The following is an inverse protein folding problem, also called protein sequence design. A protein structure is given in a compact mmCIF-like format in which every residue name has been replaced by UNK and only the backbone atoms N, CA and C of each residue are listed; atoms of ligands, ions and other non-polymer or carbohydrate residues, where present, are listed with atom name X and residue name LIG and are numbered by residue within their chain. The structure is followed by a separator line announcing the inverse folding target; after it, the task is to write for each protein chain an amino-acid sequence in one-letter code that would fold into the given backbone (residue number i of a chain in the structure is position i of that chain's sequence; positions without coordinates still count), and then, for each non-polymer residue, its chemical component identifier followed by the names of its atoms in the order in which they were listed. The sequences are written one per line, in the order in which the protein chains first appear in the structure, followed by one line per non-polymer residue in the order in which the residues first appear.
data_IF_278160136123
#
_entry.id   IF_278160136123
#
_cell.length_a   1.000
_cell.length_b   1.000
_cell.length_c   1.000
_cell.angle_alpha   90.00
_cell.angle_beta   90.00
_cell.angle_gamma   90.00
#
_symmetry.space_group_name_H-M   'P 1'
#
loop_
_entity.id
_entity.type
_entity.pdbx_description
1 polymer ?
#
# COMPACT_ATOMS: atom_id res chain seq x y z
N UNK A 1 -2.72 -11.84 -12.22
CA UNK A 1 -3.86 -11.37 -11.47
C UNK A 1 -5.19 -11.27 -12.38
N UNK A 2 -6.47 -11.14 -12.27
CA UNK A 2 -7.57 -10.97 -13.17
C UNK A 2 -8.62 -10.76 -12.47
N UNK A 3 -8.99 -8.94 -12.70
CA UNK A 3 -10.61 -8.42 -12.17
C UNK A 3 -11.70 -7.73 -12.45
N UNK A 4 -12.77 -7.69 -12.03
CA UNK A 4 -13.80 -6.80 -12.72
C UNK A 4 -12.86 -5.10 -12.67
N UNK A 5 -13.67 -4.40 -12.75
CA UNK A 5 -13.30 -3.03 -13.32
C UNK A 5 -13.53 -2.58 -11.56
N UNK A 6 -14.94 -2.81 -11.21
CA UNK A 6 -14.79 -2.35 -9.68
C UNK A 6 -13.64 -3.08 -9.03
N UNK A 7 -13.46 -3.89 -8.92
CA UNK A 7 -12.36 -4.91 -8.19
C UNK A 7 -10.74 -4.13 -8.32
N UNK A 8 -10.39 -3.52 -9.15
CA UNK A 8 -9.65 -3.01 -9.73
C UNK A 8 -9.42 -1.70 -8.87
N UNK A 9 -10.18 -0.84 -9.34
CA UNK A 9 -10.72 0.25 -8.61
C UNK A 9 -10.53 0.73 -7.23
N UNK A 10 -11.42 -0.77 -6.41
CA UNK A 10 -11.43 -0.93 -4.92
C UNK A 10 -9.65 -1.17 -4.23
N UNK A 11 -8.84 -2.24 -5.40
CA UNK A 11 -7.94 -2.16 -5.17
C UNK A 11 -6.92 -1.12 -4.93
N UNK A 12 -7.02 -0.37 -6.19
CA UNK A 12 -6.46 1.26 -6.34
C UNK A 12 -6.71 1.64 -5.21
N UNK A 13 -7.46 1.41 -4.05
CA UNK A 13 -8.09 2.73 -3.47
C UNK A 13 -9.48 3.54 -3.45
N UNK A 14 -9.96 3.79 -4.89
CA UNK A 14 -10.93 4.06 -5.28
C UNK A 14 -12.06 3.70 -4.88
N UNK A 15 -12.83 4.36 -4.34
CA UNK A 15 -14.52 4.29 -3.66
C UNK A 15 -15.77 4.44 -4.41
N UNK A 16 -15.54 5.79 -5.18
CA UNK A 16 -16.65 5.61 -6.32
C UNK A 16 -15.78 5.07 -7.83
N UNK A 17 -17.10 4.65 -8.60
CA UNK A 17 -16.48 4.07 -9.64
C UNK A 17 -16.33 4.96 -10.97
N UNK A 18 -15.36 4.96 -11.43
CA UNK A 18 -14.51 5.89 -12.39
C UNK A 18 -15.26 5.60 -13.41
N UNK A 19 -15.57 7.10 -14.66
CA UNK A 19 -16.38 7.02 -15.62
C UNK A 19 -15.07 7.19 -16.86
N UNK A 20 -15.49 7.02 -18.09
CA UNK A 20 -14.50 7.55 -19.17
C UNK A 20 -13.73 8.82 -19.10
N UNK A 21 -12.55 8.90 -19.32
CA UNK A 21 -11.85 10.14 -19.14
C UNK A 21 -11.87 10.77 -17.92
N UNK A 22 -12.65 10.01 -16.87
CA UNK A 22 -12.54 10.44 -15.51
C UNK A 22 -11.27 10.54 -14.45
N UNK A 23 -10.57 11.03 -13.56
CA UNK A 23 -9.49 10.57 -12.31
C UNK A 23 -9.67 11.08 -11.37
N UNK A 24 -8.66 10.33 -10.93
CA UNK A 24 -9.01 10.19 -9.00
C UNK A 24 -7.60 10.91 -8.57
N UNK A 25 -7.54 11.84 -8.02
CA UNK A 25 -5.95 12.78 -7.99
C UNK A 25 -6.13 12.67 -6.27
N UNK A 26 -5.38 12.39 -5.76
CA UNK A 26 -4.77 12.84 -4.51
C UNK A 26 -3.71 13.45 -3.94
N UNK A 27 -3.35 14.53 -2.94
CA UNK A 27 -2.12 15.37 -3.01
C UNK A 27 -1.46 15.81 -1.44
N UNK A 28 -0.31 15.57 -1.29
CA UNK A 28 -0.24 16.37 0.01
C UNK A 28 1.05 17.01 0.29
N UNK A 29 1.08 17.81 0.62
CA UNK A 29 2.19 19.08 0.40
C UNK A 29 2.93 19.49 1.91
N UNK A 30 3.67 19.19 2.54
CA UNK A 30 4.41 18.80 3.74
C UNK A 30 5.55 20.80 3.70
N UNK A 31 5.10 21.07 4.14
CA UNK A 31 5.13 23.03 4.62
C UNK A 31 6.87 22.38 5.32
N UNK A 32 7.31 21.96 5.65
CA UNK A 32 8.42 22.08 6.66
C UNK A 32 9.17 21.62 5.39
N UNK A 33 9.39 20.34 4.70
CA UNK A 33 9.98 19.92 4.05
C UNK A 33 10.36 20.34 2.76
N UNK A 34 9.12 20.94 2.24
CA UNK A 34 8.57 22.21 0.67
C UNK A 34 8.78 20.65 -0.03
N UNK A 35 8.26 19.46 -0.24
CA UNK A 35 7.61 18.39 -0.66
C UNK A 35 6.05 18.35 -1.04
N UNK A 36 6.03 17.66 -2.23
CA UNK A 36 4.94 17.44 -2.56
C UNK A 36 4.80 15.68 -2.68
N UNK A 37 3.96 14.93 -2.15
CA UNK A 37 3.61 13.76 -2.72
C UNK A 37 1.81 13.64 -3.62
N UNK A 38 2.09 12.77 -4.88
CA UNK A 38 0.60 12.95 -5.44
C UNK A 38 0.70 11.87 -5.57
N UNK A 39 -0.82 11.09 -5.50
CA UNK A 39 -1.50 9.93 -6.52
C UNK A 39 -2.45 9.59 -7.39
N UNK A 40 -2.41 9.16 -8.35
CA UNK A 40 -3.58 9.51 -9.46
C UNK A 40 -3.90 8.27 -9.82
N UNK A 41 -5.23 8.04 -10.09
CA UNK A 41 -5.79 6.75 -10.86
C UNK A 41 -6.32 7.89 -12.02
N UNK A 42 -6.30 7.09 -13.17
CA UNK A 42 -6.96 7.59 -14.07
C UNK A 42 -7.65 7.00 -15.50
N UNK A 43 -8.53 7.20 -15.85
CA UNK A 43 -9.25 5.97 -17.07
C UNK A 43 -8.85 6.68 -18.14
N UNK A 44 -7.80 6.10 -19.28
CA UNK A 44 -7.48 6.55 -20.51
C UNK A 44 -8.30 6.59 -21.62
N UNK A 45 -9.72 6.41 -21.54
CA UNK A 45 -10.35 5.77 -22.65
C UNK A 45 -11.91 5.73 -22.33
N UNK A 46 -12.82 6.56 -23.25
CA UNK A 46 -14.10 6.39 -23.21
C UNK A 46 -14.98 5.29 -22.37
N UNK A 47 -14.51 3.96 -23.01
CA UNK A 47 -14.86 2.68 -22.24
C UNK A 47 -14.41 2.12 -21.41
N UNK A 48 -13.82 2.78 -20.60
CA UNK A 48 -12.56 2.52 -19.34
C UNK A 48 -11.70 1.63 -20.23
N UNK A 49 -11.64 0.58 -21.04
CA UNK A 49 -10.89 -0.43 -21.24
C UNK A 49 -9.41 -0.16 -21.26
N UNK A 50 -8.97 1.32 -20.67
CA UNK A 50 -7.62 0.96 -19.91
C UNK A 50 -7.57 2.41 -18.90
N UNK A 51 -6.55 2.11 -17.52
CA UNK A 51 -6.61 2.59 -16.49
C UNK A 51 -4.86 2.87 -16.05
N UNK A 52 -4.80 3.64 -15.72
CA UNK A 52 -3.13 4.35 -14.95
C UNK A 52 -3.53 4.75 -13.66
N UNK A 53 -2.38 4.39 -12.99
CA UNK A 53 -2.14 4.42 -11.36
C UNK A 53 -0.50 4.77 -11.31
N UNK A 54 -0.55 5.68 -10.55
CA UNK A 54 0.65 6.84 -10.80
C UNK A 54 0.82 7.39 -9.30
N UNK A 55 2.41 7.28 -8.61
CA UNK A 55 2.77 8.04 -7.37
C UNK A 55 3.83 9.00 -8.12
N UNK A 56 4.31 9.99 -7.75
CA UNK A 56 4.88 11.01 -8.03
C UNK A 56 5.19 11.85 -6.93
N UNK A 57 6.54 12.20 -6.48
CA UNK A 57 6.99 12.69 -5.29
C UNK A 57 7.91 13.93 -5.96
N UNK A 58 7.43 15.44 -5.62
CA UNK A 58 8.45 16.66 -6.24
C UNK A 58 9.07 16.90 -4.89
N UNK A 59 10.21 17.08 -4.94
CA UNK A 59 11.30 17.43 -3.54
C UNK A 59 11.27 18.88 -4.28
N UNK A 60 11.10 19.86 -5.16
CA UNK A 60 10.91 21.23 -5.44
C UNK A 60 12.19 21.22 -6.98
N UNK A 61 13.01 22.98 -6.57
CA UNK A 61 14.06 22.44 -7.53
C UNK A 61 15.32 21.79 -7.03
N UNK A 62 15.94 21.35 -7.80
CA UNK A 62 17.77 21.40 -8.06
C UNK A 62 18.57 22.29 -8.49
N UNK A 63 19.85 22.58 -7.69
CA UNK A 63 21.03 23.63 -7.53
C UNK A 63 20.97 23.97 -9.45
N UNK A 64 20.47 23.25 -10.22
CA UNK A 64 20.67 23.75 -11.67
C UNK A 64 19.23 24.07 -12.23
N UNK A 65 18.05 24.23 -11.25
CA UNK A 65 17.12 24.83 -11.76
C UNK A 65 16.19 23.50 -12.43
N UNK A 66 16.51 22.51 -12.47
CA UNK A 66 15.55 21.65 -12.70
C UNK A 66 14.74 21.12 -11.74
N UNK A 67 13.31 20.38 -12.44
CA UNK A 67 12.70 20.00 -11.07
C UNK A 67 13.45 18.14 -10.34
N UNK A 68 13.09 18.60 -9.37
CA UNK A 68 13.71 17.34 -8.71
C UNK A 68 12.07 16.27 -8.41
N UNK A 69 11.64 16.14 -10.14
CA UNK A 69 10.45 15.20 -9.59
C UNK A 69 10.38 13.49 -10.21
N UNK A 70 10.59 12.67 -9.52
CA UNK A 70 10.44 11.06 -9.01
C UNK A 70 8.91 10.59 -9.04
N UNK A 71 9.13 9.82 -10.09
CA UNK A 71 8.04 8.70 -10.46
C UNK A 71 8.84 7.36 -9.61
N UNK A 72 7.55 7.49 -8.32
CA UNK A 72 7.64 5.73 -7.40
C UNK A 72 7.14 4.97 -7.75
N UNK A 73 5.98 5.06 -8.30
CA UNK A 73 5.37 4.23 -9.10
C UNK A 73 4.46 4.66 -10.23
N UNK A 74 4.27 3.73 -11.55
CA UNK A 74 3.29 3.93 -12.35
C UNK A 74 2.93 2.45 -12.93
N UNK A 75 2.14 1.88 -13.04
CA UNK A 75 1.03 0.72 -13.55
C UNK A 75 0.22 1.17 -14.51
N UNK A 76 -0.11 0.12 -15.50
CA UNK A 76 -1.23 0.29 -16.29
C UNK A 76 -1.64 -1.02 -16.47
N UNK A 77 -3.12 -0.90 -16.23
CA UNK A 77 -4.28 -2.06 -16.52
C UNK A 77 -5.15 -2.07 -17.81
N UNK A 78 -5.27 -3.08 -18.26
CA UNK A 78 -6.18 -3.21 -19.80
C UNK A 78 -7.25 -4.54 -19.52
N UNK A 79 -7.96 -4.36 -19.89
CA UNK A 79 -9.30 -4.87 -20.23
C UNK A 79 -8.87 -5.87 -20.87
N UNK A 80 -9.02 -7.02 -21.01
CA UNK A 80 -8.82 -8.52 -21.93
C UNK A 80 -10.53 -8.27 -22.83
N UNK A 81 -10.74 -9.48 -23.49
CA UNK A 81 -11.72 -9.46 -24.20
C UNK A 81 -13.11 -9.98 -23.32
N UNK A 82 -12.45 -10.60 -22.08
CA UNK A 82 -13.46 -11.17 -21.53
C UNK A 82 -13.88 -10.27 -20.81
N UNK A 83 -13.68 -9.42 -20.71
CA UNK A 83 -14.24 -7.70 -19.66
C UNK A 83 -13.38 -7.73 -18.17
N UNK A 84 -12.37 -8.36 -18.21
CA UNK A 84 -11.70 -8.55 -16.59
C UNK A 84 -9.99 -7.91 -17.17
N UNK A 85 -9.48 -7.12 -16.57
CA UNK A 85 -8.32 -5.73 -16.38
C UNK A 85 -7.10 -7.32 -15.86
N UNK A 86 -6.24 -7.26 -16.38
CA UNK A 86 -5.12 -7.37 -16.05
C UNK A 86 -3.96 -6.00 -15.69
N UNK A 87 -3.10 -6.01 -14.89
CA UNK A 87 -2.37 -5.39 -14.94
C UNK A 87 -0.89 -5.78 -16.09
N UNK A 88 -0.44 -4.85 -16.87
CA UNK A 88 0.58 -5.70 -18.45
C UNK A 88 1.77 -4.48 -17.66
N UNK A 89 1.77 -3.42 -17.61
CA UNK A 89 3.03 -2.84 -17.55
C UNK A 89 2.83 -2.04 -15.51
N UNK A 90 3.84 -2.22 -15.34
CA UNK A 90 4.50 -1.54 -14.02
C UNK A 90 6.04 -0.98 -14.04
N UNK A 91 6.55 -0.13 -13.48
CA UNK A 91 7.05 0.84 -13.07
C UNK A 91 7.32 1.03 -11.21
N UNK A 92 8.43 0.83 -11.04
CA UNK A 92 8.75 0.68 -9.46
C UNK A 92 9.98 0.87 -8.99
N UNK A 93 9.99 2.23 -8.44
CA UNK A 93 11.27 2.70 -8.52
C UNK A 93 12.79 2.75 -9.55
N UNK A 94 11.98 3.66 -10.81
CA UNK A 94 12.04 3.67 -12.25
C UNK A 94 12.58 2.08 -13.23
N UNK A 95 12.47 0.99 -12.27
CA UNK A 95 12.65 -0.14 -12.95
C UNK A 95 11.17 -0.87 -13.04
N UNK A 96 11.56 -1.96 -14.63
CA UNK A 96 10.21 -2.59 -14.54
C UNK A 96 9.84 -3.61 -13.46
N UNK A 97 8.98 -3.75 -13.17
CA UNK A 97 8.48 -4.34 -12.46
C UNK A 97 7.16 -5.90 -11.99
N UNK A 98 7.28 -5.57 -13.55
CA UNK A 98 6.37 -6.96 -14.07
C UNK A 98 7.18 -8.25 -13.82
N UNK A 99 6.66 -9.45 -13.11
CA UNK A 99 7.00 -10.68 -12.79
C UNK A 99 7.86 -10.82 -11.94
N UNK A 100 8.62 -9.56 -11.42
CA UNK A 100 9.61 -9.57 -10.67
C UNK A 100 9.21 -10.21 -9.25
N UNK A 101 8.54 -10.38 -8.85
CA UNK A 101 7.68 -11.49 -7.92
C UNK A 101 6.49 -12.06 -7.54
N UNK A 102 6.47 -13.10 -6.86
CA UNK A 102 5.32 -13.71 -6.99
C UNK A 102 4.00 -12.90 -6.19
N UNK A 103 2.73 -13.06 -7.08
CA UNK A 103 1.71 -11.77 -6.83
C UNK A 103 1.90 -10.54 -6.84
N UNK A 104 3.19 -9.77 -7.71
CA UNK A 104 3.86 -8.79 -7.84
C UNK A 104 2.52 -7.38 -7.97
N UNK A 105 1.42 -8.06 -9.04
CA UNK A 105 0.33 -7.12 -8.99
C UNK A 105 -0.93 -7.01 -7.77
N UNK A 106 -0.85 -8.01 -7.09
CA UNK A 106 -1.25 -7.81 -5.38
C UNK A 106 -0.30 -6.76 -4.57
N UNK A 107 1.10 -6.85 -4.77
CA UNK A 107 1.63 -6.32 -4.03
C UNK A 107 1.97 -4.69 -4.19
N UNK A 108 1.94 -4.54 -5.56
CA UNK A 108 1.79 -3.19 -6.05
C UNK A 108 0.20 -2.74 -5.90
N UNK A 109 -0.78 -3.16 -5.71
CA UNK A 109 -2.09 -2.32 -5.89
C UNK A 109 -1.78 -2.07 -3.95
N UNK A 110 -1.42 -2.87 -3.10
CA UNK A 110 -1.76 -2.91 -1.77
C UNK A 110 -0.56 -1.77 -1.47
N UNK A 111 1.15 -1.23 -2.06
CA UNK A 111 1.26 -0.50 -2.45
C UNK A 111 0.58 0.73 -2.23
N UNK A 112 0.05 0.79 -3.62
CA UNK A 112 -0.38 2.09 -3.91
C UNK A 112 -1.66 2.47 -2.76
N UNK A 113 -2.55 1.66 -2.75
CA UNK A 113 -3.34 1.59 -1.82
C UNK A 113 -2.84 2.08 -0.66
N UNK A 114 -2.05 1.95 0.16
CA UNK A 114 -1.13 1.86 1.43
C UNK A 114 -0.80 3.83 1.37
N UNK A 115 0.03 3.80 0.20
CA UNK A 115 0.65 5.40 0.29
C UNK A 115 -0.80 6.12 -0.08
N UNK A 116 -2.29 6.20 -0.63
CA UNK A 116 -3.04 6.63 -0.66
C UNK A 116 -3.86 7.20 0.93
N UNK A 117 -3.38 5.73 1.69
CA UNK A 117 -4.13 6.33 2.71
C UNK A 117 -2.95 6.92 3.60
N UNK A 118 -1.79 7.07 3.49
CA UNK A 118 -1.09 8.40 4.24
C UNK A 118 -1.28 9.38 3.69
N UNK A 119 -1.22 9.77 2.25
CA UNK A 119 -1.91 11.24 1.56
C UNK A 119 -2.87 11.61 2.26
N UNK A 120 -4.23 10.72 2.80
CA UNK A 120 -5.59 11.05 2.83
C UNK A 120 -5.14 10.82 4.74
N UNK A 121 -4.10 11.26 4.99
CA UNK A 121 -4.04 11.11 6.63
C UNK A 121 -3.40 12.46 6.93
N UNK A 122 -2.54 13.46 5.84
CA UNK A 122 -2.26 14.32 6.00
C UNK A 122 -0.49 13.84 6.32
N UNK A 123 0.25 13.01 5.64
CA UNK A 123 1.17 12.41 5.89
C UNK A 123 2.19 12.66 4.38
N UNK A 124 3.37 12.75 4.34
CA UNK A 124 4.13 12.26 3.27
C UNK A 124 4.44 10.54 3.51
N UNK A 125 3.96 9.79 2.88
CA UNK A 125 4.51 8.53 2.92
C UNK A 125 5.99 8.22 3.08
N UNK A 126 5.99 7.25 4.06
CA UNK A 126 7.31 6.56 4.39
C UNK A 126 6.94 5.30 3.32
N UNK A 127 8.17 5.70 1.94
CA UNK A 127 7.82 4.75 0.75
C UNK A 127 8.42 3.21 1.05
N UNK A 128 9.60 3.50 1.76
CA UNK A 128 10.43 2.66 2.24
C UNK A 128 9.64 1.37 3.23
N UNK A 129 9.34 1.93 4.49
CA UNK A 129 8.67 0.97 5.25
C UNK A 129 7.10 0.32 4.79
N UNK A 130 6.29 1.14 3.77
CA UNK A 130 5.35 0.93 3.10
C UNK A 130 5.78 -0.32 1.82
N UNK A 131 7.01 0.21 1.37
CA UNK A 131 7.48 -1.31 0.58
C UNK A 131 7.68 -2.75 1.11
N UNK A 132 8.54 -2.53 2.27
CA UNK A 132 8.94 -3.35 3.28
C UNK A 132 7.56 -4.22 3.55
N UNK A 133 6.29 -3.78 4.33
CA UNK A 133 4.88 -4.37 4.48
C UNK A 133 4.58 -4.95 3.30
N UNK A 134 4.69 -4.09 2.21
CA UNK A 134 3.40 -4.39 0.70
C UNK A 134 4.06 -5.40 0.03
N UNK A 135 4.79 -5.76 0.45
CA UNK A 135 5.90 -6.78 -0.48
C UNK A 135 6.06 -8.22 -0.05
N UNK A 136 6.00 -7.91 1.45
CA UNK A 136 5.87 -9.67 2.05
C UNK A 136 4.47 -10.09 1.50
N UNK A 137 5.06 -11.81 1.27
CA UNK A 137 3.77 -12.44 1.13
C UNK A 137 2.95 -12.44 2.36
N UNK A 138 1.65 -12.23 2.16
CA UNK A 138 0.63 -12.99 3.18
C UNK A 138 1.20 -14.25 3.52
N UNK A 139 1.70 -14.43 4.41
CA UNK A 139 1.90 -16.34 4.87
C UNK A 139 0.78 -16.92 4.98
N UNK A 140 0.98 -17.80 4.65
CA UNK A 140 -0.80 -19.07 4.43
C UNK A 140 -0.85 -19.34 6.05
N UNK A 141 -1.93 -19.11 6.27
CA UNK A 141 -2.47 -20.03 7.58
C UNK A 141 -1.65 -19.51 9.11
N UNK A 142 -1.35 -18.44 9.30
CA UNK A 142 -1.03 -18.31 10.77
C UNK A 142 -0.71 -17.12 11.33
N UNK A 143 -1.76 -16.76 12.24
CA UNK A 143 -1.54 -15.61 12.76
C UNK A 143 -2.18 -14.09 12.70
N UNK A 144 -3.76 -14.18 12.35
CA UNK A 144 -4.40 -13.33 12.52
C UNK A 144 -3.93 -12.71 14.11
N UNK A 145 -4.13 -11.97 14.92
CA UNK A 145 -4.22 -11.28 15.93
C UNK A 145 -3.28 -10.25 16.59
N UNK A 146 -3.73 -9.15 16.38
CA UNK A 146 -4.19 -7.98 16.57
C UNK A 146 -3.46 -7.45 18.31
N UNK A 147 -3.11 -5.95 18.11
CA UNK A 147 -2.79 -5.83 19.87
C UNK A 147 -3.57 -5.70 20.86
N UNK A 148 -3.15 -6.20 21.73
CA UNK A 148 -3.94 -6.13 23.03
C UNK A 148 -2.99 -6.91 23.88
N UNK A 149 -3.05 -5.60 24.97
CA UNK A 149 -2.13 -5.65 26.05
C UNK A 149 -1.49 -7.14 27.13
N UNK A 150 -0.04 -7.23 27.18
CA UNK A 150 0.40 -8.44 27.66
C UNK A 150 -0.56 -8.26 29.16
N UNK A 151 -1.40 -9.43 29.43
CA UNK A 151 -1.72 -10.57 30.15
C UNK A 151 -0.57 -11.06 30.59
N UNK A 152 -0.41 -11.39 31.38
CA UNK A 152 0.62 -12.54 31.58
C UNK A 152 -0.40 -14.16 31.71
N UNK A 153 -0.06 -15.30 31.13
CA UNK A 153 -0.08 -15.99 31.11
C UNK A 153 -0.02 -17.10 32.18
N UNK A 154 -0.31 -16.81 33.51
CA UNK A 154 -0.01 -17.56 34.49
C UNK A 154 0.13 -19.29 34.53
N UNK A 155 1.07 -19.68 34.09
CA UNK A 155 1.24 -21.23 34.61
C UNK A 155 0.56 -22.15 35.79
N UNK A 156 -0.25 -22.49 36.20
CA UNK A 156 -0.87 -22.87 37.01
C UNK A 156 -0.19 -23.71 37.99
N UNK A 157 0.67 -24.27 37.02
CA UNK A 157 1.57 -25.14 37.63
C UNK A 157 2.78 -24.49 38.49
N UNK A 158 3.32 -23.54 38.68
CA UNK A 158 4.06 -22.51 39.50
C UNK A 158 2.99 -21.80 40.26
N UNK A 159 1.82 -21.61 40.99
CA UNK A 159 1.68 -20.90 41.82
C UNK A 159 1.18 -22.43 43.24
N UNK A 160 1.39 -23.12 42.88
CA UNK A 160 0.73 -24.33 43.73
C UNK A 160 2.31 -24.77 44.87
N UNK A 161 2.98 -24.07 44.09
CA UNK A 161 4.75 -24.13 45.23
C UNK A 161 5.22 -23.17 45.85
N UNK A 162 5.05 -22.38 45.39
CA UNK A 162 4.86 -20.70 46.82
C UNK A 162 3.99 -20.39 47.99
N UNK A 163 3.52 -21.49 47.91
CA UNK A 163 2.23 -21.20 49.09
C UNK A 163 2.65 -22.57 50.14
N UNK A 164 3.48 -22.98 49.83
CA UNK A 164 4.31 -23.86 51.28
C UNK A 164 5.46 -24.03 51.69
N UNK A 165 5.96 -22.72 51.73
CA UNK A 165 7.42 -22.13 52.64
C UNK A 165 6.64 -20.79 53.19
N UNK A 166 6.26 -20.68 54.21
CA UNK A 166 5.59 -19.38 55.22
C UNK A 166 4.88 -20.00 56.16
N UNK A 167 5.28 -20.30 57.01
CA UNK A 167 4.33 -20.92 58.17
C UNK A 167 5.00 -21.72 59.12
N UNK A 168 5.80 -22.12 59.78
CA UNK A 168 6.05 -22.51 61.09
C UNK A 168 7.18 -21.42 61.81
N UNK A 169 7.34 -20.66 62.46
CA UNK A 169 7.96 -19.96 63.73
C UNK A 169 7.16 -19.54 65.28
N UNK A 170 7.10 -20.83 65.55
CA UNK A 170 6.85 -20.90 67.22
C UNK A 170 8.41 -20.99 67.82
#
# INVERSE_FOLDING_TARGET
MKLTYGELLDKLGVSPVLSGYETKPWQYYDAEKEIICAAEVRVMDGDCDEVEAEIMLDKGLKEDGTSDMEIIMWLQAKKSANGKYTIHNCRFEGKNFVNELPSWENKICRFFKAVVREIKSGHIPDFDEIKEETMKDKGGAGQGGQGGGRAPKIKGNQLLNDMKRGGAGF
#
